data_IF_276084281995
#
_entry.id   IF_276084281995
#
_cell.length_a   1.000
_cell.length_b   1.000
_cell.length_c   1.000
_cell.angle_alpha   90.00
_cell.angle_beta   90.00
_cell.angle_gamma   90.00
#
_symmetry.space_group_name_H-M   'P 1'
#
loop_
_entity.id
_entity.type
_entity.pdbx_description
1 polymer ?
#
# COMPACT_ATOMS: atom_id res chain seq x y z
N UNK A 1 22.60 -11.14 14.24
CA UNK A 1 21.13 -12.09 14.38
C UNK A 1 20.85 -12.00 13.38
N UNK A 2 20.41 -13.10 12.80
CA UNK A 2 19.22 -13.17 11.57
C UNK A 2 17.90 -13.92 11.65
N UNK A 3 17.11 -12.93 11.75
CA UNK A 3 15.53 -13.34 12.20
C UNK A 3 15.18 -12.80 10.19
N UNK A 4 13.83 -13.52 10.03
CA UNK A 4 12.97 -13.04 8.89
C UNK A 4 11.45 -12.77 9.95
N UNK A 5 11.20 -11.78 9.61
CA UNK A 5 9.88 -11.58 9.96
C UNK A 5 8.63 -11.70 8.82
N UNK A 6 7.09 -12.27 8.95
CA UNK A 6 6.07 -12.14 8.55
C UNK A 6 4.96 -10.63 8.89
N UNK A 7 4.51 -10.08 7.75
CA UNK A 7 3.84 -9.39 8.14
C UNK A 7 2.57 -9.16 7.09
N UNK A 8 0.99 -8.94 7.42
CA UNK A 8 0.34 -9.02 6.87
C UNK A 8 -0.96 -7.67 7.46
N UNK A 9 -0.49 -6.92 8.43
CA UNK A 9 -1.53 -6.18 9.10
C UNK A 9 -1.95 -5.27 8.15
N UNK A 10 -3.23 -5.21 7.49
CA UNK A 10 -3.75 -4.42 6.60
C UNK A 10 -4.05 -2.24 7.89
N UNK A 11 -4.10 -2.86 8.73
CA UNK A 11 -4.08 -1.83 9.83
C UNK A 11 -2.78 -0.95 10.32
N UNK A 12 -1.50 -1.36 10.05
CA UNK A 12 -0.18 -1.08 9.98
C UNK A 12 1.16 -1.87 8.35
N UNK A 13 0.22 -0.93 7.15
CA UNK A 13 0.78 -0.89 6.09
C UNK A 13 0.73 -2.07 5.20
N UNK A 14 0.35 -3.09 5.47
CA UNK A 14 -0.20 -3.85 4.19
C UNK A 14 -1.19 -3.74 3.82
N UNK A 15 -1.60 -3.82 2.51
CA UNK A 15 -2.61 -3.28 1.83
C UNK A 15 -3.81 -4.49 2.01
N UNK A 16 -4.01 -5.68 2.41
CA UNK A 16 -4.92 -6.71 2.97
C UNK A 16 -4.32 -8.04 3.11
N UNK A 17 -5.19 -8.75 4.38
CA UNK A 17 -4.55 -9.75 4.61
C UNK A 17 -3.40 -10.71 3.46
N UNK A 18 -4.26 -11.05 2.77
CA UNK A 18 -3.71 -11.75 1.76
C UNK A 18 -2.24 -11.53 1.27
N UNK A 19 -2.01 -10.30 0.93
CA UNK A 19 -0.76 -9.65 1.04
C UNK A 19 0.34 -9.74 1.61
N UNK A 20 0.69 -11.20 1.76
CA UNK A 20 2.06 -11.17 3.28
C UNK A 20 3.58 -10.63 2.56
N UNK A 21 3.57 -9.98 3.39
CA UNK A 21 5.03 -9.37 3.30
C UNK A 21 6.40 -10.33 3.90
N UNK A 22 7.29 -10.23 3.72
CA UNK A 22 8.67 -10.99 4.10
C UNK A 22 9.50 -10.17 4.40
N UNK A 23 9.84 -9.99 5.56
CA UNK A 23 10.76 -8.86 5.88
C UNK A 23 12.51 -9.70 6.06
N UNK A 24 13.81 -9.14 5.97
CA UNK A 24 14.85 -9.26 5.66
C UNK A 24 16.18 -7.92 6.45
N UNK A 25 16.42 -8.42 7.67
CA UNK A 25 17.47 -7.53 7.81
C UNK A 25 18.72 -7.86 7.11
N UNK A 26 19.24 -6.66 6.98
CA UNK A 26 20.70 -6.62 6.27
C UNK A 26 21.48 -5.76 6.71
N UNK A 27 22.58 -6.50 7.53
CA UNK A 27 23.79 -6.02 8.08
C UNK A 27 24.84 -6.04 7.44
N UNK A 28 25.74 -4.73 7.95
CA UNK A 28 26.86 -4.63 7.32
C UNK A 28 28.14 -4.56 8.80
N UNK A 29 28.60 -4.85 8.89
CA UNK A 29 29.45 -5.92 10.58
C UNK A 29 28.30 -6.14 11.24
N UNK A 30 28.33 -5.25 12.25
CA UNK A 30 27.25 -5.45 13.27
C UNK A 30 26.43 -4.52 13.46
N UNK A 31 26.18 -3.60 12.22
CA UNK A 31 24.89 -2.43 12.32
C UNK A 31 24.08 -3.00 11.49
N UNK A 32 22.50 -2.74 11.66
CA UNK A 32 21.54 -3.04 10.96
C UNK A 32 21.95 -1.83 10.24
N UNK A 33 21.49 -2.03 8.56
CA UNK A 33 21.64 -0.78 7.66
C UNK A 33 20.37 -0.65 6.76
N UNK A 34 19.45 -1.79 6.77
CA UNK A 34 18.65 -1.85 5.15
C UNK A 34 17.34 -2.88 6.10
N UNK A 35 16.56 -2.62 5.35
CA UNK A 35 15.49 -3.99 4.99
C UNK A 35 15.22 -4.52 3.73
N UNK A 36 15.66 -5.83 3.01
CA UNK A 36 14.97 -6.21 2.27
C UNK A 36 13.82 -7.04 2.35
N UNK A 37 12.54 -6.60 1.55
CA UNK A 37 11.38 -6.79 1.84
C UNK A 37 10.72 -7.66 0.22
N UNK A 38 9.81 -8.88 0.62
CA UNK A 38 8.89 -9.28 -0.49
C UNK A 38 7.93 -8.74 -0.11
N UNK A 39 6.60 -8.73 -0.99
CA UNK A 39 4.91 -8.46 -0.53
C UNK A 39 4.80 -9.51 -1.77
N UNK A 40 3.57 -10.49 -1.62
CA UNK A 40 3.04 -11.18 -2.53
C UNK A 40 1.88 -11.00 -2.09
N UNK A 41 0.62 -11.52 -3.44
CA UNK A 41 -0.63 -11.79 -2.90
C UNK A 41 -0.61 -13.24 -3.02
N UNK A 42 -1.35 -14.15 -1.85
CA UNK A 42 -1.61 -15.78 -1.51
C UNK A 42 -2.63 -15.84 -2.11
N UNK A 43 -2.97 -17.12 -2.60
CA UNK A 43 -4.13 -18.00 -3.01
C UNK A 43 -4.73 -18.06 -2.12
N UNK A 44 -4.54 -18.51 -0.46
CA UNK A 44 -5.38 -18.75 0.39
C UNK A 44 -4.33 -18.20 1.75
N UNK A 45 -5.18 -17.48 3.11
CA UNK A 45 -4.57 -17.49 4.37
C UNK A 45 -5.16 -17.58 5.47
N UNK A 46 -6.62 -19.02 5.27
CA UNK A 46 -7.31 -19.47 6.31
C UNK A 46 -8.39 -18.42 6.08
N UNK A 47 -8.89 -17.75 5.16
CA UNK A 47 -9.99 -16.90 5.11
C UNK A 47 -11.27 -17.21 5.04
N UNK A 48 -12.27 -17.41 5.39
CA UNK A 48 -13.70 -17.43 5.68
C UNK A 48 -13.89 -17.83 3.91
N UNK A 49 -13.87 -17.77 2.56
CA UNK A 49 -13.82 -17.45 1.69
C UNK A 49 -12.57 -17.95 1.08
N UNK A 50 -12.02 -19.37 0.39
CA UNK A 50 -10.54 -19.38 -0.41
C UNK A 50 -10.34 -18.74 -1.74
N UNK A 51 -9.03 -17.66 -1.83
CA UNK A 51 -8.63 -16.99 -2.84
C UNK A 51 -9.43 -15.20 -2.51
N UNK A 52 -9.20 -15.26 -1.13
CA UNK A 52 -9.56 -13.61 -1.09
C UNK A 52 -10.75 -12.85 -1.66
N UNK A 53 -11.69 -13.95 -1.86
CA UNK A 53 -12.58 -14.16 -2.48
C UNK A 53 -14.22 -13.95 -1.71
N UNK A 54 -13.84 -13.40 -0.43
CA UNK A 54 -14.52 -12.99 0.87
C UNK A 54 -15.25 -11.48 0.53
N UNK A 55 -15.54 -11.10 -1.37
CA UNK A 55 -15.49 -9.76 -0.82
C UNK A 55 -16.88 -9.59 -1.16
N UNK A 56 -18.02 -10.25 -0.39
CA UNK A 56 -19.57 -10.32 0.10
C UNK A 56 -19.63 -10.67 1.34
N UNK A 57 -18.95 -11.63 1.68
CA UNK A 57 -19.06 -12.52 2.99
C UNK A 57 -18.24 -12.17 4.20
N UNK A 58 -17.26 -11.41 4.45
CA UNK A 58 -16.20 -11.07 5.31
C UNK A 58 -16.72 -9.58 5.72
N UNK A 59 -17.14 -9.65 7.07
CA UNK A 59 -17.82 -8.94 7.86
C UNK A 59 -17.16 -8.13 8.60
N UNK A 60 -15.95 -8.73 9.00
CA UNK A 60 -14.91 -7.91 9.68
C UNK A 60 -13.93 -8.18 9.34
N UNK A 61 -12.49 -8.00 10.09
CA UNK A 61 -11.58 -8.26 9.41
C UNK A 61 -10.77 -10.00 10.36
N UNK A 62 -11.49 -10.27 11.22
CA UNK A 62 -11.36 -11.80 11.46
C UNK A 62 -11.90 -13.06 10.25
N UNK A 63 -12.94 -12.57 9.59
CA UNK A 63 -13.06 -13.36 8.39
C UNK A 63 -12.26 -13.54 7.27
N UNK A 64 -11.53 -12.52 7.25
CA UNK A 64 -10.21 -12.22 6.10
C UNK A 64 -8.78 -13.29 6.27
N UNK A 65 -8.95 -14.07 7.43
CA UNK A 65 -8.16 -14.95 7.56
C UNK A 65 -6.70 -14.56 8.56
N UNK A 66 -5.68 -15.47 8.49
CA UNK A 66 -4.66 -15.15 9.59
C UNK A 66 -3.97 -13.90 9.01
N UNK A 67 -4.03 -13.25 10.53
CA UNK A 67 -3.19 -11.74 10.68
C UNK A 67 -2.03 -12.03 11.51
N UNK A 68 -0.78 -11.66 10.74
CA UNK A 68 0.68 -11.71 11.46
C UNK A 68 0.83 -10.24 10.92
N UNK A 69 1.24 -10.00 12.34
CA UNK A 69 1.80 -8.38 13.19
C UNK A 69 3.82 -8.85 13.05
N UNK A 70 4.32 -8.96 12.60
CA UNK A 70 5.47 -9.08 12.62
C UNK A 70 6.02 -10.32 12.96
N UNK A 71 5.82 -11.20 12.64
CA UNK A 71 6.06 -12.54 13.53
C UNK A 71 7.17 -13.12 12.85
N UNK A 72 8.14 -13.99 13.48
CA UNK A 72 9.13 -14.56 12.92
C UNK A 72 8.78 -15.65 12.66
N UNK A 73 9.38 -15.77 11.49
CA UNK A 73 9.01 -17.27 10.72
C UNK A 73 10.90 -17.66 10.24
N UNK A 74 11.73 -16.98 11.13
CA UNK A 74 12.92 -17.55 10.50
C UNK A 74 13.79 -16.92 12.20
N UNK A 75 14.39 -17.79 12.96
CA UNK A 75 15.29 -17.07 13.60
C UNK A 75 16.90 -17.79 14.34
N UNK A 76 18.18 -17.32 13.73
CA UNK A 76 19.27 -17.46 13.69
C UNK A 76 19.46 -18.66 12.67
N UNK A 77 19.03 -18.60 11.96
CA UNK A 77 18.61 -19.03 10.46
C UNK A 77 17.64 -20.58 10.00
N UNK A 78 17.08 -20.85 11.52
CA UNK A 78 16.57 -21.76 11.30
C UNK A 78 14.99 -21.54 11.34
N UNK A 79 14.05 -22.66 10.83
CA UNK A 79 12.95 -22.03 10.65
C UNK A 79 12.31 -22.38 12.00
N UNK A 80 11.03 -21.07 12.31
CA UNK A 80 10.55 -21.09 13.91
C UNK A 80 9.56 -21.97 13.42
N UNK A 81 9.85 -23.79 13.94
CA UNK A 81 8.99 -24.60 12.75
C UNK A 81 7.06 -24.89 13.92
N UNK A 82 6.92 -24.08 14.82
CA UNK A 82 5.67 -23.63 15.17
C UNK A 82 4.67 -22.99 14.47
N UNK A 83 5.09 -21.79 14.05
CA UNK A 83 4.32 -20.80 13.21
C UNK A 83 4.41 -21.57 11.81
N UNK A 84 5.20 -22.65 11.31
CA UNK A 84 5.19 -23.12 9.74
C UNK A 84 4.12 -23.68 9.93
N UNK A 85 4.04 -25.13 11.33
CA UNK A 85 2.75 -25.98 11.44
C UNK A 85 1.55 -24.90 11.30
N UNK A 86 1.66 -23.83 12.04
CA UNK A 86 0.59 -23.28 12.41
C UNK A 86 -0.44 -22.77 10.90
N UNK A 87 0.70 -22.31 10.22
CA UNK A 87 0.36 -22.03 8.49
C UNK A 87 -0.35 -23.33 7.74
N UNK A 88 0.24 -24.44 7.60
CA UNK A 88 -0.12 -25.62 6.96
C UNK A 88 -1.39 -26.44 7.66
N UNK A 89 -1.12 -26.30 8.96
CA UNK A 89 -2.72 -26.31 9.55
C UNK A 89 -4.59 -25.56 8.95
N UNK A 90 -4.01 -24.31 8.64
CA UNK A 90 -4.90 -23.27 8.68
C UNK A 90 -5.17 -22.74 7.18
N UNK A 91 -3.99 -23.05 6.02
CA UNK A 91 -4.30 -22.91 4.79
C UNK A 91 -4.78 -23.51 3.96
N UNK A 92 -5.93 -23.66 2.94
CA UNK A 92 -5.91 -24.94 1.95
C UNK A 92 -4.94 -24.85 1.37
N UNK A 93 -4.74 -25.62 0.61
CA UNK A 93 -3.66 -25.73 -0.05
C UNK A 93 -2.19 -25.33 -0.33
N UNK A 94 -1.78 -25.99 1.16
CA UNK A 94 -0.83 -25.29 2.07
C UNK A 94 0.67 -25.41 1.23
N UNK A 95 0.65 -26.62 0.49
CA UNK A 95 2.19 -26.86 0.30
C UNK A 95 2.40 -25.75 -1.17
N UNK A 96 1.32 -25.38 -1.55
CA UNK A 96 1.50 -24.47 -2.67
C UNK A 96 2.04 -23.17 -2.36
N UNK A 97 1.26 -22.65 -0.94
CA UNK A 97 1.18 -21.20 -0.46
C UNK A 97 2.63 -21.18 0.37
N UNK A 98 3.18 -22.54 1.20
CA UNK A 98 4.57 -22.31 1.70
C UNK A 98 5.29 -22.38 0.63
N UNK A 99 5.27 -22.83 -0.35
CA UNK A 99 5.97 -22.74 -1.72
C UNK A 99 6.66 -21.84 -1.69
N UNK A 100 5.46 -20.85 -2.18
CA UNK A 100 5.14 -19.52 -2.78
C UNK A 100 5.97 -18.51 -1.70
N UNK A 101 5.99 -18.69 -0.38
CA UNK A 101 6.12 -17.98 0.93
C UNK A 101 7.85 -17.89 1.05
N UNK A 102 8.19 -19.81 0.45
CA UNK A 102 9.64 -19.83 1.03
C UNK A 102 10.17 -19.53 -0.57
N UNK A 103 10.01 -19.03 -1.56
CA UNK A 103 10.54 -18.16 -2.60
C UNK A 103 10.54 -17.26 -2.26
N UNK A 104 9.40 -16.05 -2.16
CA UNK A 104 9.66 -15.04 -1.61
C UNK A 104 10.67 -14.31 -0.60
N UNK A 105 10.32 -15.46 0.38
CA UNK A 105 12.24 -15.74 1.50
C UNK A 105 13.38 -15.41 0.90
N UNK A 106 13.24 -16.83 -0.17
CA UNK A 106 14.56 -16.98 -0.92
C UNK A 106 14.93 -15.57 -1.65
N UNK A 107 14.13 -14.89 -2.43
CA UNK A 107 14.06 -13.58 -3.15
C UNK A 107 14.90 -12.31 -2.28
N UNK A 108 13.67 -12.16 -0.84
CA UNK A 108 14.17 -11.43 -0.26
C UNK A 108 15.71 -11.52 0.66
N UNK A 109 16.17 -12.75 0.17
CA UNK A 109 17.59 -13.05 0.79
C UNK A 109 18.54 -12.72 -0.26
N UNK A 110 18.25 -13.04 -1.20
CA UNK A 110 18.68 -13.07 -2.59
C UNK A 110 19.46 -11.53 -2.86
N UNK A 111 18.09 -9.84 -2.66
CA UNK A 111 18.14 -9.01 -2.12
C UNK A 111 19.32 -8.31 -1.40
N UNK A 112 19.24 -8.82 -0.15
CA UNK A 112 19.63 -8.65 0.75
C UNK A 112 21.19 -9.17 0.68
N UNK A 113 21.73 -9.88 0.24
CA UNK A 113 23.24 -10.48 -0.39
C UNK A 113 23.57 -9.23 -1.87
N UNK A 114 22.93 -9.14 -2.26
CA UNK A 114 23.44 -8.13 -3.17
C UNK A 114 23.33 -6.84 -2.94
N UNK A 115 22.43 -6.27 -1.91
CA UNK A 115 23.00 -5.22 -1.34
C UNK A 115 24.21 -5.04 -0.49
N UNK A 116 24.44 -5.95 0.09
CA UNK A 116 25.82 -6.28 0.93
C UNK A 116 26.89 -6.14 -0.30
N UNK A 117 27.17 -7.20 -1.05
CA UNK A 117 27.79 -7.22 -2.12
C UNK A 117 28.39 -5.64 -2.87
N UNK A 118 26.81 -4.76 -3.07
CA UNK A 118 26.96 -3.12 -3.69
C UNK A 118 27.76 -2.61 -2.60
N UNK A 119 27.35 -2.70 -0.90
CA UNK A 119 28.17 -2.43 0.13
C UNK A 119 29.85 -2.26 0.20
N UNK A 120 30.20 -3.46 -0.06
CA UNK A 120 31.32 -3.93 -0.02
C UNK A 120 32.22 -3.32 -1.06
N UNK A 121 31.25 -3.21 -2.40
CA UNK A 121 31.83 -2.33 -3.65
C UNK A 121 32.68 -0.92 -3.29
N UNK A 122 31.10 -0.15 -2.78
CA UNK A 122 31.24 1.01 -3.02
C UNK A 122 31.72 1.77 -1.28
N UNK A 123 31.46 1.33 -0.57
CA UNK A 123 31.95 1.18 1.06
C UNK A 123 30.12 1.99 0.87
N UNK A 124 29.81 1.72 2.55
CA UNK A 124 28.33 2.46 2.90
C UNK A 124 28.54 3.87 3.10
N UNK A 125 29.40 4.43 3.48
CA UNK A 125 29.32 6.05 3.51
C UNK A 125 28.74 6.67 2.00
N UNK A 126 29.79 6.10 0.70
CA UNK A 126 28.87 6.54 -0.76
C UNK A 126 27.66 5.46 -0.81
N UNK A 127 27.47 4.64 -0.51
CA UNK A 127 25.94 3.97 -0.88
C UNK A 127 25.05 4.85 0.00
N UNK A 128 25.00 5.22 1.53
CA UNK A 128 24.24 5.53 2.10
C UNK A 128 24.02 7.42 1.38
N UNK A 129 24.97 7.88 0.95
CA UNK A 129 25.24 9.69 0.48
C UNK A 129 24.27 9.02 -1.61
N UNK A 130 24.19 8.20 -1.96
CA UNK A 130 23.33 7.80 -3.27
C UNK A 130 22.53 7.52 -3.12
N UNK A 131 22.03 6.64 -1.92
CA UNK A 131 20.56 6.64 -1.71
C UNK A 131 19.58 7.96 -1.02
N UNK A 132 20.47 9.05 -0.57
CA UNK A 132 20.06 10.26 -0.23
C UNK A 132 20.17 11.34 -1.33
N UNK A 133 20.87 10.91 -2.48
CA UNK A 133 20.98 11.42 -3.43
C UNK A 133 19.60 11.30 -4.42
N UNK A 134 19.44 10.02 -4.78
CA UNK A 134 18.36 9.71 -5.31
C UNK A 134 17.14 10.06 -5.13
N UNK A 135 16.87 9.91 -3.87
CA UNK A 135 15.78 10.33 -2.91
C UNK A 135 15.44 11.37 -2.98
N UNK A 136 16.03 12.31 -2.63
CA UNK A 136 15.99 14.27 -2.84
C UNK A 136 16.21 14.48 -4.74
N UNK A 137 16.43 13.21 -5.81
CA UNK A 137 16.18 13.91 -7.33
C UNK A 137 15.13 13.54 -7.07
N UNK A 138 14.52 12.26 -6.94
CA UNK A 138 12.74 12.37 -7.05
C UNK A 138 12.09 13.07 -6.45
N UNK A 139 12.27 13.40 -5.07
CA UNK A 139 11.39 14.78 -4.38
C UNK A 139 11.61 15.97 -5.21
N UNK A 140 12.63 16.45 -6.05
CA UNK A 140 12.96 17.95 -6.42
C UNK A 140 11.99 17.49 -7.81
N UNK A 141 12.05 16.48 -8.63
CA UNK A 141 11.03 16.29 -9.94
C UNK A 141 10.05 16.37 -9.09
N UNK A 142 9.26 15.66 -8.94
CA UNK A 142 7.86 15.70 -7.59
C UNK A 142 7.47 17.25 -7.90
N UNK A 143 8.64 17.87 -6.99
CA UNK A 143 8.47 19.34 -6.43
C UNK A 143 7.97 20.40 -7.41
N UNK A 144 8.92 20.07 -8.70
CA UNK A 144 8.69 20.53 -9.91
C UNK A 144 7.15 20.68 -10.37
N UNK A 145 7.43 19.32 -10.60
CA UNK A 145 5.94 18.85 -11.24
C UNK A 145 4.15 19.90 -10.12
N UNK A 146 4.53 19.58 -9.18
CA UNK A 146 3.49 20.49 -8.21
C UNK A 146 3.53 21.97 -8.16
N UNK A 147 4.87 22.12 -8.39
CA UNK A 147 5.00 23.84 -8.50
C UNK A 147 4.36 24.35 -10.10
N UNK A 148 4.40 23.51 -11.47
CA UNK A 148 3.68 23.65 -12.56
C UNK A 148 2.41 24.27 -12.50
N UNK A 149 1.56 23.79 -11.01
CA UNK A 149 0.18 24.16 -11.02
C UNK A 149 0.05 24.69 -10.73
N UNK A 150 -1.20 25.54 -10.79
CA UNK A 150 -1.87 26.98 -9.95
C UNK A 150 -2.11 26.60 -8.57
N UNK A 151 -1.60 27.44 -7.68
CA UNK A 151 -1.80 27.22 -6.33
C UNK A 151 -3.60 27.54 -5.99
N UNK A 152 -4.39 26.30 -5.45
CA UNK A 152 -5.22 26.52 -5.51
C UNK A 152 -6.34 25.36 -4.56
N UNK A 153 -7.17 25.01 -4.61
CA UNK A 153 -8.35 23.57 -3.95
C UNK A 153 -9.08 23.49 -4.98
N UNK A 154 -8.83 22.22 -5.30
CA UNK A 154 -9.37 21.33 -6.34
C UNK A 154 -10.01 20.18 -5.20
N UNK A 155 -11.43 19.83 -6.21
CA UNK A 155 -12.64 18.96 -5.53
C UNK A 155 -13.40 18.07 -6.16
N UNK A 156 -13.30 16.83 -5.77
CA UNK A 156 -14.06 16.19 -6.40
C UNK A 156 -14.66 15.08 -5.59
N UNK A 157 -16.23 14.61 -6.04
CA UNK A 157 -17.01 13.50 -5.36
C UNK A 157 -17.33 12.30 -6.43
N UNK A 158 -17.06 11.47 -5.79
CA UNK A 158 -17.44 10.00 -6.35
C UNK A 158 -18.30 9.54 -5.58
N UNK A 159 -19.12 8.23 -5.62
CA UNK A 159 -19.96 7.34 -5.35
C UNK A 159 -19.44 6.09 -5.59
N UNK A 160 -19.55 5.23 -4.33
CA UNK A 160 -19.14 3.71 -4.48
C UNK A 160 -20.69 3.47 -4.56
N UNK A 161 -20.97 2.12 -5.01
CA UNK A 161 -22.10 1.31 -5.00
C UNK A 161 -22.23 0.96 -3.77
N UNK A 162 -23.05 1.35 -2.42
CA UNK A 162 -23.33 0.57 -1.08
C UNK A 162 -24.27 -0.81 -1.51
N UNK A 163 -25.25 -0.60 -0.40
CA UNK A 163 -25.89 -1.89 -0.64
C UNK A 163 -27.49 -1.25 -1.52
N UNK A 164 -27.34 -1.65 -2.62
CA UNK A 164 -27.89 -1.02 -3.75
C UNK A 164 -29.39 -1.63 -3.44
N UNK A 165 -29.85 -2.91 -2.34
CA UNK A 165 -31.28 -2.81 -2.20
C UNK A 165 -32.03 -2.18 -0.44
N UNK A 166 -30.64 -1.78 -0.26
CA UNK A 166 -31.06 -1.08 1.07
C UNK A 166 -31.92 0.29 0.96
N UNK A 167 -33.06 0.17 2.08
CA UNK A 167 -34.09 0.89 1.81
C UNK A 167 -33.99 2.73 2.42
N UNK A 168 -32.29 2.81 2.90
CA UNK A 168 -32.07 4.15 2.75
C UNK A 168 -31.03 4.12 1.96
N UNK A 169 -31.45 5.37 0.77
CA UNK A 169 -31.09 5.95 0.14
C UNK A 169 -29.90 6.39 0.09
N UNK A 170 -29.12 6.62 1.83
CA UNK A 170 -27.71 6.92 1.98
C UNK A 170 -26.75 6.00 2.00
N UNK A 171 -27.24 4.93 2.14
CA UNK A 171 -26.41 3.53 1.75
C UNK A 171 -26.27 3.11 0.49
N UNK A 172 -26.73 3.59 -0.19
CA UNK A 172 -26.60 3.42 -1.64
C UNK A 172 -26.25 3.65 -2.58
N UNK A 173 -25.39 5.16 -2.22
CA UNK A 173 -24.07 5.40 -3.00
C UNK A 173 -23.29 6.49 -1.57
N UNK A 174 -22.23 5.65 -1.26
CA UNK A 174 -21.16 5.71 -0.64
C UNK A 174 -20.54 6.86 -0.92
N UNK A 175 -20.51 8.16 -0.76
CA UNK A 175 -19.12 9.45 -0.88
C UNK A 175 -18.28 9.03 -0.51
N UNK A 176 -17.57 8.82 -1.78
CA UNK A 176 -15.72 9.87 -1.43
C UNK A 176 -15.33 10.52 -2.21
N UNK A 177 -14.89 11.63 -1.10
CA UNK A 177 -14.70 13.23 -1.28
C UNK A 177 -12.93 13.13 -1.46
N UNK A 178 -13.11 13.72 -2.35
CA UNK A 178 -11.00 14.22 -2.22
C UNK A 178 -10.84 15.76 -2.63
N UNK A 179 -10.36 16.27 -1.85
CA UNK A 179 -10.05 17.53 -1.86
C UNK A 179 -8.13 17.63 -1.94
N UNK A 180 -8.26 18.66 -2.94
CA UNK A 180 -6.50 18.22 -3.24
C UNK A 180 -5.98 20.12 -2.83
N UNK A 181 -5.59 20.34 -1.81
CA UNK A 181 -4.60 21.84 -1.90
C UNK A 181 -3.40 21.69 -2.55
N UNK A 182 -3.08 22.82 -3.24
CA UNK A 182 -1.95 23.03 -4.09
C UNK A 182 -1.54 23.91 -3.47
N UNK A 183 -0.20 24.08 -2.83
CA UNK A 183 0.70 25.67 -2.28
C UNK A 183 2.27 25.79 -2.46
N UNK A 184 2.24 25.94 -3.51
CA UNK A 184 3.49 26.00 -4.00
C UNK A 184 4.42 24.84 -4.89
N UNK A 185 5.52 23.98 -3.89
CA UNK A 185 5.74 23.15 -4.33
C UNK A 185 5.22 21.56 -3.62
N UNK A 186 4.01 21.72 -2.71
CA UNK A 186 3.56 20.88 -1.88
C UNK A 186 1.99 20.52 -2.23
N UNK A 187 1.67 19.55 -2.08
CA UNK A 187 0.50 18.61 -2.55
C UNK A 187 -0.07 18.66 -1.21
N UNK A 188 -1.25 18.43 -0.39
CA UNK A 188 -2.48 17.90 0.72
C UNK A 188 -3.39 17.34 -0.32
N UNK A 189 -3.81 16.08 0.02
CA UNK A 189 -4.91 15.20 -0.52
C UNK A 189 -5.88 15.09 0.91
N UNK A 190 -7.19 15.68 1.25
CA UNK A 190 -7.57 15.74 1.99
C UNK A 190 -8.91 14.99 1.89
N UNK A 191 -9.25 13.90 2.43
CA UNK A 191 -10.84 12.98 2.54
C UNK A 191 -11.70 13.51 3.45
N UNK A 192 -11.91 14.34 3.83
CA UNK A 192 -12.59 14.87 4.47
C UNK A 192 -13.97 14.52 3.70
N UNK A 193 -15.12 14.20 4.34
CA UNK A 193 -16.30 14.06 3.65
C UNK A 193 -16.46 12.89 3.34
N UNK A 194 -15.57 11.84 3.16
CA UNK A 194 -15.61 10.49 2.83
C UNK A 194 -16.92 9.94 3.87
N UNK A 195 -17.35 8.70 3.30
CA UNK A 195 -18.25 8.04 3.83
C UNK A 195 -17.76 7.36 5.18
N UNK A 196 -18.90 7.46 6.47
CA UNK A 196 -18.17 6.45 7.36
C UNK A 196 -17.49 4.95 7.18
N UNK A 197 -16.75 3.94 7.76
CA UNK A 197 -16.31 3.19 7.42
C UNK A 197 -17.37 2.16 7.70
N UNK A 198 -17.48 0.73 6.55
CA UNK A 198 -18.64 0.20 6.76
C UNK A 198 -18.55 -0.97 7.81
N UNK A 199 -19.31 -1.23 8.52
CA UNK A 199 -19.09 -2.90 9.50
C UNK A 199 -19.36 -3.64 8.81
N UNK A 200 -20.05 -4.20 7.66
CA UNK A 200 -20.53 -5.25 7.34
C UNK A 200 -19.79 -5.12 5.91
N UNK A 201 -19.40 -4.95 5.17
CA UNK A 201 -18.93 -4.90 3.54
C UNK A 201 -17.11 -4.83 3.73
N UNK A 202 -16.24 -5.89 3.06
CA UNK A 202 -15.01 -5.44 2.87
C UNK A 202 -14.32 -4.56 2.08
N UNK A 203 -15.25 -3.55 2.25
CA UNK A 203 -14.93 -2.31 1.29
C UNK A 203 -14.20 -1.21 1.84
N UNK A 204 -13.59 -1.40 2.87
CA UNK A 204 -12.64 -0.20 3.78
C UNK A 204 -11.05 0.07 3.09
N UNK A 205 -10.03 0.93 3.06
CA UNK A 205 -9.39 1.48 2.55
C UNK A 205 -8.66 1.60 3.60
N UNK A 206 -7.05 0.92 4.07
CA UNK A 206 -6.41 0.81 4.60
C UNK A 206 -5.63 2.71 4.45
N UNK A 207 -5.68 3.55 5.61
CA UNK A 207 -4.95 4.57 5.06
C UNK A 207 -3.48 4.52 4.60
N UNK A 208 -3.11 3.61 5.18
CA UNK A 208 -1.40 3.41 4.91
C UNK A 208 -1.71 2.01 4.17
N UNK A 209 -0.96 1.60 2.76
CA UNK A 209 -0.86 0.65 1.96
C UNK A 209 -2.20 0.34 1.22
N UNK A 210 -2.80 0.94 0.94
CA UNK A 210 -4.19 1.52 0.10
C UNK A 210 -4.16 2.70 -0.11
N UNK A 211 -4.92 3.84 0.32
CA UNK A 211 -5.10 5.01 0.32
C UNK A 211 -4.26 5.80 -0.27
N UNK A 212 -2.74 5.78 0.13
CA UNK A 212 -1.79 6.51 -0.03
C UNK A 212 -1.12 5.90 -1.11
N UNK A 213 -1.15 4.54 -1.29
CA UNK A 213 -0.53 4.04 -2.42
C UNK A 213 -1.82 4.42 -4.15
N UNK A 214 -3.09 4.10 -4.08
CA UNK A 214 -3.77 5.11 -4.69
C UNK A 214 -3.62 6.05 -5.46
N UNK A 215 -3.31 7.18 -4.07
CA UNK A 215 -3.49 8.72 -4.35
C UNK A 215 -2.09 8.87 -5.26
N UNK A 216 -0.81 8.32 -4.42
CA UNK A 216 1.15 8.71 -5.28
C UNK A 216 0.47 8.31 -6.45
N UNK A 217 -0.01 6.72 -7.03
CA UNK A 217 0.62 6.41 -7.98
C UNK A 217 -0.44 7.24 -8.97
N UNK A 218 -1.79 7.37 -8.47
CA UNK A 218 -2.33 8.61 -9.31
C UNK A 218 -1.50 9.68 -9.81
N UNK A 219 -1.08 10.61 -8.64
CA UNK A 219 -0.45 11.77 -8.78
C UNK A 219 0.91 11.80 -9.70
N UNK A 220 1.49 10.69 -9.37
CA UNK A 220 2.69 10.09 -10.14
C UNK A 220 2.03 10.38 -11.89
N UNK A 221 1.33 9.70 -12.19
CA UNK A 221 1.00 9.26 -13.64
C UNK A 221 0.37 10.85 -13.79
N UNK A 222 -0.46 11.43 -13.37
CA UNK A 222 -0.66 12.47 -14.13
C UNK A 222 0.32 13.84 -13.86
N UNK A 223 1.20 13.90 -13.02
CA UNK A 223 2.21 14.85 -13.43
C UNK A 223 3.63 14.29 -13.81
N UNK A 224 3.78 12.96 -13.75
CA UNK A 224 5.14 12.69 -14.74
C UNK A 224 4.82 11.73 -15.80
N UNK A 225 5.14 12.56 -16.93
CA UNK A 225 5.24 11.96 -18.14
C UNK A 225 5.97 11.02 -18.07
N UNK A 226 5.77 9.79 -18.64
CA UNK A 226 6.38 8.44 -19.06
C UNK A 226 7.44 8.67 -20.19
N UNK A 227 7.12 9.42 -21.23
CA UNK A 227 8.14 10.21 -22.11
C UNK A 227 8.98 10.61 -21.27
N UNK A 228 9.13 11.35 -20.42
CA UNK A 228 9.95 12.38 -19.93
C UNK A 228 10.35 12.27 -19.10
N UNK A 229 9.62 11.47 -17.97
CA UNK A 229 9.67 10.97 -16.61
C UNK A 229 10.17 9.70 -16.54
N UNK A 230 9.91 8.69 -17.39
CA UNK A 230 10.29 7.44 -17.29
C UNK A 230 11.80 6.69 -17.04
N UNK A 231 12.48 7.91 -16.35
CA UNK A 231 13.83 7.45 -15.57
C UNK A 231 13.97 7.36 -14.18
N UNK A 232 12.79 8.24 -13.76
CA UNK A 232 12.82 8.10 -12.49
C UNK A 232 12.29 7.02 -11.48
N UNK A 233 13.11 6.55 -10.68
CA UNK A 233 12.70 5.24 -9.98
C UNK A 233 11.54 5.98 -9.20
N UNK A 234 10.64 5.06 -8.73
CA UNK A 234 9.63 4.78 -8.04
C UNK A 234 10.20 4.41 -6.28
N UNK A 235 10.26 5.24 -5.43
CA UNK A 235 10.28 5.20 -4.24
C UNK A 235 10.02 6.46 -3.24
N UNK A 236 9.90 5.84 -2.10
CA UNK A 236 9.54 7.58 -0.94
C UNK A 236 10.26 9.30 -1.53
N UNK A 237 10.70 9.21 -2.19
CA UNK A 237 11.52 10.74 -2.63
C UNK A 237 10.46 11.31 -3.59
N UNK A 238 9.22 10.41 -4.43
CA UNK A 238 8.70 10.86 -4.90
C UNK A 238 6.94 11.59 -4.29
N UNK A 239 7.11 11.09 -3.01
CA UNK A 239 5.66 11.12 -1.85
C UNK A 239 5.86 12.09 -1.40
N UNK A 240 7.17 12.31 -0.82
CA UNK A 240 7.84 13.44 0.22
C UNK A 240 6.87 14.73 0.11
N UNK A 241 6.70 15.20 -1.14
CA UNK A 241 5.72 16.68 -1.18
C UNK A 241 4.13 16.46 -0.85
N UNK A 242 3.97 14.98 -1.13
CA UNK A 242 2.21 14.86 -1.29
C UNK A 242 2.17 14.25 0.23
N UNK A 243 0.92 15.33 1.25
CA UNK A 243 0.80 14.68 2.73
C UNK A 243 -0.86 14.06 2.42
N UNK A 244 -1.19 13.71 2.89
CA UNK A 244 -2.45 12.80 3.13
C UNK A 244 -2.92 12.33 4.34
N UNK A 245 -4.29 13.15 4.37
CA UNK A 245 -5.01 12.94 5.36
C UNK A 245 -6.83 12.11 5.24
N UNK A 246 -7.24 11.72 6.25
CA UNK A 246 -8.55 10.97 6.40
C UNK A 246 -8.97 11.53 7.71
N UNK A 247 -10.08 11.15 7.80
CA UNK A 247 -10.95 11.14 9.21
C UNK A 247 -10.83 10.05 9.52
N UNK A 248 -10.48 9.20 11.11
CA UNK A 248 -10.03 8.45 11.75
C UNK A 248 -11.71 7.66 11.33
N UNK A 249 -11.95 6.47 11.21
CA UNK A 249 -13.41 6.21 11.40
C UNK A 249 -14.03 5.90 9.77
N UNK A 250 -13.40 7.29 8.85
CA UNK A 250 -14.28 6.76 7.96
C UNK A 250 -13.69 5.84 6.67
N UNK A 251 -14.01 5.27 5.86
CA UNK A 251 -13.93 4.41 4.66
C UNK A 251 -11.98 4.49 4.21
N UNK A 252 -11.73 5.30 4.01
CA UNK A 252 -10.08 5.99 3.92
C UNK A 252 -9.27 5.96 4.92
N UNK A 253 -10.34 5.44 6.17
CA UNK A 253 -9.01 5.23 7.33
C UNK A 253 -9.64 4.67 8.56
N UNK A 254 -10.00 3.22 8.35
CA UNK A 254 -10.96 2.50 8.81
C UNK A 254 -10.12 1.76 10.22
N UNK A 255 -11.08 2.10 11.43
CA UNK A 255 -10.81 1.66 12.55
C UNK A 255 -10.77 -0.62 12.74
N UNK A 256 -9.88 -0.97 13.21
CA UNK A 256 -10.26 -2.53 13.20
C UNK A 256 -11.38 -2.63 14.09
N UNK A 257 -11.89 -3.94 13.60
CA UNK A 257 -12.50 -4.81 12.88
C UNK A 257 -12.62 -4.55 11.58
N UNK A 258 -12.81 -3.64 11.26
CA UNK A 258 -13.75 -3.31 9.54
C UNK A 258 -12.69 -3.80 8.86
N UNK A 259 -13.93 -4.96 7.84
CA UNK A 259 -13.04 -5.50 7.08
C UNK A 259 -12.57 -4.71 5.41
N UNK A 260 -12.00 -5.23 5.02
CA UNK A 260 -10.70 -4.61 4.07
C UNK A 260 -10.75 -5.16 2.64
N UNK A 261 -10.67 -6.55 2.61
CA UNK A 261 -10.27 -7.37 1.67
C UNK A 261 -10.91 -7.15 -0.34
N UNK A 262 -11.80 -6.15 -0.14
CA UNK A 262 -11.89 -6.13 -1.19
C UNK A 262 -11.64 -4.46 -1.38
N UNK A 263 -10.84 -4.00 -0.37
CA UNK A 263 -10.39 -2.59 -0.64
C UNK A 263 -9.91 -2.04 -2.26
N UNK A 264 -9.75 -2.49 -3.34
CA UNK A 264 -9.44 -1.95 -4.68
C UNK A 264 -10.17 -1.70 -4.88
N UNK A 265 -11.70 -1.91 -5.27
CA UNK A 265 -12.46 -1.81 -5.87
C UNK A 265 -12.76 -0.34 -5.57
N UNK A 266 -13.16 0.15 -3.88
CA UNK A 266 -13.12 1.33 -3.65
C UNK A 266 -11.48 2.50 -3.85
N UNK A 267 -10.60 2.06 -3.67
CA UNK A 267 -9.47 2.37 -4.20
C UNK A 267 -8.77 2.86 -5.96
N UNK A 268 -9.45 1.93 -6.38
CA UNK A 268 -9.98 2.31 -8.16
C UNK A 268 -10.96 3.70 -8.24
N UNK A 269 -11.93 3.59 -7.24
CA UNK A 269 -12.63 5.09 -7.59
C UNK A 269 -12.02 6.17 -6.93
N UNK A 270 -11.08 5.72 -5.87
CA UNK A 270 -10.34 6.50 -5.00
C UNK A 270 -9.60 7.30 -6.52
N UNK A 271 -8.50 6.99 -7.13
CA UNK A 271 -7.63 6.98 -8.37
C UNK A 271 -8.65 7.71 -9.03
N UNK A 272 -9.83 7.21 -9.84
CA UNK A 272 -10.74 8.45 -10.71
C UNK A 272 -11.02 9.80 -10.20
N UNK A 273 -11.50 9.54 -8.22
CA UNK A 273 -11.99 10.97 -7.65
C UNK A 273 -10.29 12.07 -7.93
N UNK A 274 -9.11 11.64 -7.40
CA UNK A 274 -8.04 12.24 -7.76
C UNK A 274 -7.95 12.47 -8.87
N UNK A 275 -8.09 12.12 -9.64
CA UNK A 275 -7.75 12.33 -11.27
C UNK A 275 -8.92 13.24 -11.68
N UNK A 276 -10.42 13.22 -11.59
CA UNK A 276 -11.39 14.31 -11.64
C UNK A 276 -11.32 15.77 -10.91
N UNK A 277 -10.68 15.25 -9.37
CA UNK A 277 -9.83 16.55 -9.28
C UNK A 277 -9.21 17.36 -9.43
N UNK A 278 -8.19 16.74 -10.66
CA UNK A 278 -7.37 17.35 -11.07
C UNK A 278 -7.62 17.53 -12.62
N UNK A 279 -8.71 17.47 -13.24
CA UNK A 279 -9.14 17.64 -14.40
C UNK A 279 -8.93 18.80 -14.24
N UNK A 280 -9.82 19.89 -13.51
CA UNK A 280 -9.52 21.76 -13.85
C UNK A 280 -8.30 22.27 -14.11
N UNK A 281 -7.36 21.56 -13.74
CA UNK A 281 -5.90 21.88 -13.72
C UNK A 281 -4.84 21.50 -14.46
N UNK A 282 -5.56 20.12 -14.79
CA UNK A 282 -4.60 19.47 -15.73
C UNK A 282 -5.04 18.55 -16.79
N UNK A 283 -6.21 18.85 -17.59
CA UNK A 283 -7.22 18.38 -18.14
C UNK A 283 -6.38 17.81 -19.08
N UNK A 284 -5.32 17.55 -20.07
CA UNK A 284 -4.86 16.76 -21.01
C UNK A 284 -3.68 15.67 -20.45
N UNK A 285 -4.00 15.69 -19.20
CA UNK A 285 -3.10 14.63 -18.28
C UNK A 285 -3.79 13.38 -17.97
N UNK A 286 -4.73 13.93 -17.45
CA UNK A 286 -6.35 13.30 -16.92
C UNK A 286 -7.34 12.22 -17.94
N UNK A 287 -6.98 10.57 -17.59
CA UNK A 287 -7.95 9.78 -18.59
C UNK A 287 -9.81 9.56 -17.97
N UNK A 288 -10.38 9.25 -18.12
CA UNK A 288 -11.68 8.60 -18.21
C UNK A 288 -11.38 7.29 -17.20
N UNK A 289 -11.65 7.65 -16.10
CA UNK A 289 -11.98 5.82 -15.35
C UNK A 289 -11.97 4.60 -15.92
N UNK A 290 -12.10 3.85 -15.42
CA UNK A 290 -11.86 2.27 -16.00
C UNK A 290 -13.42 1.82 -16.11
#
# INVERSE_FOLDING_TARGET
MLFRSMHNDAYAGASHGPDVGFIVPVFHEDALIAFATTTAHHLDIGALTPGSCGIVDAIDAYAEGLQFKAIKVYEQGQKVVPVWHLLRDNIRVSDLVVGDMEAQIAAARFGAEQLGELINRYGLTTFAAACGAVMNYAERLMRQAIAALPDGRYSATTYIDGYLDDPDPARRNLPLVVTINVEGDEMTVDLTGTTPQVSDRPINMPLEGTVDIAIWLTVRSVLLDTDTHGHIPVHDGLVRPIHISAPKGCLADPVFPAPTIARFCPGNQLADTVMKALAEVAPQQVSAGI
#
